data_IF_032794834274
#
_entry.id   IF_032794834274
#
_cell.length_a   1.000
_cell.length_b   1.000
_cell.length_c   1.000
_cell.angle_alpha   90.00
_cell.angle_beta   90.00
_cell.angle_gamma   90.00
#
_symmetry.space_group_name_H-M   'P 1'
#
loop_
_entity.id
_entity.type
_entity.pdbx_description
1 polymer ?
#
# COMPACT_ATOMS: atom_id res chain seq x y z
N UNK A 1 -10.95 12.10 11.50
CA UNK A 1 -9.85 11.97 10.22
C UNK A 1 -9.33 11.25 10.29
N UNK A 2 -9.09 10.79 9.44
CA UNK A 2 -8.60 9.36 8.75
C UNK A 2 -7.13 10.03 8.47
N UNK A 3 -5.96 9.04 8.60
CA UNK A 3 -4.48 8.82 7.82
C UNK A 3 -4.16 9.02 6.29
N UNK A 4 -3.62 9.80 5.76
CA UNK A 4 -3.21 9.97 4.53
C UNK A 4 -2.12 9.58 4.15
N UNK A 5 -1.75 8.50 3.73
CA UNK A 5 -0.57 7.74 3.14
C UNK A 5 -0.33 7.54 2.10
N UNK A 6 0.96 7.57 1.55
CA UNK A 6 1.69 7.43 0.49
C UNK A 6 3.05 6.41 0.88
N UNK A 7 2.60 5.07 0.10
CA UNK A 7 3.86 4.21 0.36
C UNK A 7 4.42 3.81 -1.04
N UNK A 8 5.61 3.42 -0.89
CA UNK A 8 6.77 2.87 -1.55
C UNK A 8 7.36 1.95 -1.11
N UNK A 9 6.46 0.55 -1.14
CA UNK A 9 6.96 -0.68 -1.11
C UNK A 9 6.71 -1.57 -2.24
N UNK A 10 7.14 -2.53 -2.03
CA UNK A 10 7.07 -3.69 -3.51
C UNK A 10 5.27 -3.96 -3.88
N UNK A 11 4.96 -3.82 -4.68
CA UNK A 11 3.82 -3.96 -5.04
C UNK A 11 3.33 -5.83 -5.13
N UNK A 12 3.33 -6.58 -4.30
CA UNK A 12 3.15 -7.66 -4.26
C UNK A 12 1.87 -8.34 -3.35
N UNK A 13 1.33 -9.45 -3.52
CA UNK A 13 0.42 -9.75 -3.03
C UNK A 13 0.37 -9.53 -1.23
N UNK A 14 1.60 -9.63 -0.77
CA UNK A 14 1.29 -9.54 0.57
C UNK A 14 1.45 -7.86 0.75
N UNK A 15 1.71 -7.12 0.11
CA UNK A 15 1.72 -5.49 0.02
C UNK A 15 0.55 -5.26 0.15
N UNK A 16 -0.48 -6.07 -0.55
CA UNK A 16 -2.32 -5.95 -1.07
C UNK A 16 -2.91 -6.35 -0.01
N UNK A 17 -2.53 -7.28 0.91
CA UNK A 17 -3.34 -7.24 1.87
C UNK A 17 -2.67 -6.10 3.37
N UNK A 18 -1.63 -6.13 3.60
CA UNK A 18 -1.18 -4.95 3.85
C UNK A 18 -2.15 -3.25 3.73
N UNK A 19 -2.37 -3.05 2.69
CA UNK A 19 -3.10 -1.72 2.00
C UNK A 19 -4.31 -1.93 2.29
N UNK A 20 -4.81 -3.73 1.81
CA UNK A 20 -6.47 -3.44 2.90
C UNK A 20 -6.54 -3.21 3.99
N UNK A 21 -5.60 -3.91 4.96
CA UNK A 21 -5.57 -3.72 6.37
C UNK A 21 -5.47 -2.29 6.32
N UNK A 22 -4.78 -1.19 6.08
CA UNK A 22 -4.63 0.04 6.15
C UNK A 22 -6.18 0.73 5.98
N UNK A 23 -6.67 -0.17 4.81
CA UNK A 23 -8.05 0.61 4.15
C UNK A 23 -9.22 0.85 5.69
N UNK A 24 -9.14 -0.62 5.47
CA UNK A 24 -9.99 -1.52 7.13
C UNK A 24 -9.94 -0.21 8.17
N UNK A 25 -8.64 -0.22 8.77
CA UNK A 25 -8.42 1.12 9.89
C UNK A 25 -8.31 2.38 9.53
N UNK A 26 -9.27 2.83 8.60
CA UNK A 26 -9.60 3.77 8.02
C UNK A 26 -8.36 5.18 7.18
N UNK A 27 -7.27 4.38 6.45
CA UNK A 27 -6.71 5.28 6.08
C UNK A 27 -7.13 5.52 4.88
N UNK A 28 -6.86 6.69 3.84
CA UNK A 28 -6.87 6.88 2.69
C UNK A 28 -5.28 7.05 1.91
N UNK A 29 -5.39 5.79 0.91
CA UNK A 29 -3.96 5.45 0.94
C UNK A 29 -3.79 5.48 -0.82
N UNK A 30 -2.51 5.91 -0.88
CA UNK A 30 -1.75 5.78 -2.60
C UNK A 30 -0.08 5.19 -2.41
N UNK A 31 -0.14 4.48 -3.65
CA UNK A 31 1.24 3.40 -3.52
C UNK A 31 2.00 3.56 -4.55
N UNK A 32 2.95 3.37 -4.24
CA UNK A 32 3.84 2.52 -5.98
C UNK A 32 4.79 1.63 -5.56
N UNK A 33 5.62 1.01 -6.09
CA UNK A 33 6.92 0.18 -5.98
C UNK A 33 8.11 0.85 -5.65
N UNK A 34 8.75 0.40 -5.01
CA UNK A 34 10.25 0.68 -4.60
C UNK A 34 11.17 0.39 -5.48
N UNK A 35 10.60 -0.93 -6.14
CA UNK A 35 11.94 -1.73 -7.25
C UNK A 35 10.32 -2.24 -8.64
N UNK A 36 11.64 -1.69 -9.65
CA UNK A 36 10.84 -1.68 -10.95
C UNK A 36 10.64 -3.25 -11.78
N UNK A 37 10.92 -4.36 -10.74
CA UNK A 37 10.93 -5.34 -11.36
C UNK A 37 10.11 -6.34 -10.22
N UNK A 38 9.56 -5.61 -8.83
CA UNK A 38 8.80 -6.62 -8.12
C UNK A 38 7.42 -6.51 -8.07
N UNK A 39 6.95 -5.94 -8.77
CA UNK A 39 5.02 -5.63 -8.93
C UNK A 39 4.58 -7.23 -9.47
N UNK A 40 3.96 -7.42 -8.49
CA UNK A 40 2.99 -9.06 -9.30
C UNK A 40 1.50 -8.87 -9.57
#
# INVERSE_FOLDING_TARGET
AGARIMGSLHMTVQTAVLIETLVDLGAQVRWVSCNIFSTQ
#
